data_IF_220688176924
#
_entry.id   IF_220688176924
#
_cell.length_a   1.000
_cell.length_b   1.000
_cell.length_c   1.000
_cell.angle_alpha   90.00
_cell.angle_beta   90.00
_cell.angle_gamma   90.00
#
_symmetry.space_group_name_H-M   'P 1'
#
loop_
_entity.id
_entity.type
_entity.pdbx_description
1 polymer ?
#
# COMPACT_ATOMS: atom_id res chain seq x y z
N UNK A 1 2.37 19.85 5.57
CA UNK A 1 2.86 20.67 6.79
C UNK A 1 2.74 20.64 8.22
N UNK A 2 3.78 20.47 8.97
CA UNK A 2 3.81 20.04 10.30
C UNK A 2 4.52 21.40 10.86
N UNK A 3 3.51 22.00 11.99
CA UNK A 3 4.01 23.30 13.04
C UNK A 3 4.66 21.98 14.30
N UNK A 4 6.03 23.08 14.24
CA UNK A 4 7.08 22.57 15.31
C UNK A 4 6.95 23.91 16.43
N UNK A 5 6.65 23.70 17.75
CA UNK A 5 6.79 24.35 18.53
C UNK A 5 8.46 24.65 18.76
N UNK A 6 9.03 26.06 19.26
CA UNK A 6 10.51 26.41 19.47
C UNK A 6 10.64 26.86 20.38
N UNK A 7 9.93 27.15 21.50
CA UNK A 7 10.58 27.80 22.95
C UNK A 7 10.11 29.37 22.96
N UNK A 8 9.93 29.84 22.21
CA UNK A 8 9.47 31.51 21.45
C UNK A 8 8.40 31.68 20.42
N UNK A 9 8.14 30.44 19.92
CA UNK A 9 6.88 30.66 18.89
C UNK A 9 6.74 29.47 18.52
N UNK A 10 6.22 29.12 17.28
CA UNK A 10 6.05 28.17 15.77
C UNK A 10 6.63 28.85 14.44
N UNK A 11 7.47 28.26 14.43
CA UNK A 11 8.05 28.48 13.11
C UNK A 11 7.76 27.66 11.75
N UNK A 12 7.70 28.41 10.97
CA UNK A 12 6.99 27.66 9.08
C UNK A 12 8.08 26.75 8.49
N UNK A 13 8.36 25.80 9.23
CA UNK A 13 9.46 24.79 8.19
C UNK A 13 8.82 24.54 7.10
N UNK A 14 9.24 25.22 5.55
CA UNK A 14 9.12 24.76 4.43
C UNK A 14 10.13 23.69 3.52
N UNK A 15 10.26 22.49 4.65
CA UNK A 15 11.20 21.39 4.31
C UNK A 15 10.72 20.60 3.22
N UNK A 16 10.04 21.38 1.98
CA UNK A 16 9.89 20.33 0.61
C UNK A 16 11.34 20.36 0.06
N UNK A 17 12.03 19.71 0.38
CA UNK A 17 13.19 19.15 0.29
C UNK A 17 12.80 18.40 -1.77
N UNK A 18 12.76 19.30 -2.53
CA UNK A 18 12.56 19.07 -3.73
C UNK A 18 13.83 18.13 -4.31
N UNK A 19 12.89 17.21 -4.56
CA UNK A 19 13.85 15.34 -5.31
C UNK A 19 14.08 15.92 -6.34
N UNK A 20 15.43 16.49 -6.89
CA UNK A 20 16.28 16.81 -8.19
C UNK A 20 15.95 14.95 -8.49
N UNK A 21 15.60 14.84 -9.67
CA UNK A 21 15.96 13.46 -10.26
C UNK A 21 17.39 13.44 -10.51
N UNK A 22 17.59 12.28 -9.72
CA UNK A 22 19.25 11.86 -9.94
C UNK A 22 19.16 10.91 -10.95
N UNK A 23 19.77 11.57 -11.92
CA UNK A 23 19.87 11.27 -13.51
C UNK A 23 20.49 9.36 -13.22
N UNK A 24 19.77 8.55 -13.04
CA UNK A 24 20.13 7.35 -12.99
C UNK A 24 21.08 6.67 -14.55
N UNK A 25 22.16 6.52 -13.95
CA UNK A 25 22.47 6.14 -15.15
C UNK A 25 22.37 4.62 -15.55
N UNK A 26 22.19 4.32 -17.05
CA UNK A 26 21.58 3.36 -17.24
C UNK A 26 22.23 2.13 -17.48
N UNK A 27 23.79 1.75 -17.81
CA UNK A 27 24.11 1.15 -17.69
C UNK A 27 24.63 -0.42 -16.51
N UNK A 28 24.31 0.43 -14.63
CA UNK A 28 24.58 -0.79 -14.41
C UNK A 28 23.19 -1.83 -13.84
N UNK A 29 22.41 -1.76 -14.09
CA UNK A 29 20.89 -2.02 -14.22
C UNK A 29 20.88 -3.48 -15.04
N UNK A 30 21.90 -3.60 -16.45
CA UNK A 30 21.79 -4.20 -17.16
C UNK A 30 22.45 -5.70 -17.33
N UNK A 31 23.37 -5.94 -15.83
CA UNK A 31 23.67 -7.14 -16.07
C UNK A 31 22.99 -8.23 -15.24
N UNK A 32 21.92 -8.13 -15.07
CA UNK A 32 21.15 -8.96 -13.85
C UNK A 32 20.15 -9.65 -14.68
N UNK A 33 19.86 -9.17 -16.16
CA UNK A 33 18.94 -9.77 -16.83
C UNK A 33 19.40 -10.56 -17.83
N UNK A 34 19.60 -12.11 -17.67
CA UNK A 34 20.07 -13.10 -18.51
C UNK A 34 19.01 -14.05 -18.86
N UNK A 35 18.46 -13.38 -20.39
CA UNK A 35 17.37 -13.60 -21.58
C UNK A 35 16.10 -13.31 -21.10
N UNK A 36 15.61 -12.09 -21.89
CA UNK A 36 14.55 -11.32 -22.13
C UNK A 36 14.60 -11.75 -23.61
N UNK A 37 13.22 -12.39 -24.64
CA UNK A 37 12.98 -12.96 -25.60
C UNK A 37 12.53 -11.61 -26.20
N UNK A 38 13.52 -10.47 -26.51
CA UNK A 38 12.65 -9.28 -27.13
C UNK A 38 11.91 -9.34 -28.12
N UNK A 39 11.00 -9.92 -28.52
CA UNK A 39 10.33 -10.44 -29.81
C UNK A 39 8.62 -10.01 -29.72
N UNK A 40 8.20 -10.11 -28.16
CA UNK A 40 7.00 -9.58 -28.02
C UNK A 40 6.69 -8.36 -27.95
N UNK A 41 5.65 -7.76 -29.18
CA UNK A 41 5.16 -6.25 -28.98
C UNK A 41 5.00 -5.78 -27.76
N UNK A 42 4.62 -6.34 -26.97
CA UNK A 42 3.84 -6.02 -25.43
C UNK A 42 5.06 -5.57 -24.99
N UNK A 43 6.39 -6.24 -24.73
CA UNK A 43 7.49 -5.59 -23.71
C UNK A 43 8.08 -4.30 -24.33
N UNK A 44 7.98 -3.53 -25.99
CA UNK A 44 8.15 -2.36 -25.93
C UNK A 44 7.04 -1.01 -25.02
N UNK A 45 5.86 -1.70 -25.42
CA UNK A 45 4.93 -0.90 -24.24
C UNK A 45 5.24 -0.43 -23.14
N UNK A 46 5.95 -1.34 -22.65
CA UNK A 46 6.43 -1.69 -21.16
C UNK A 46 7.06 -0.54 -20.85
N UNK A 47 8.36 -0.72 -21.50
CA UNK A 47 9.54 0.05 -21.20
C UNK A 47 9.11 1.56 -21.93
N UNK A 48 8.48 1.50 -22.73
CA UNK A 48 8.18 2.86 -23.06
C UNK A 48 6.75 3.44 -22.19
N UNK A 49 6.66 2.76 -21.02
CA UNK A 49 5.44 3.69 -20.41
C UNK A 49 5.60 3.20 -19.04
N UNK A 50 7.10 2.94 -18.53
CA UNK A 50 7.56 2.35 -17.33
C UNK A 50 6.83 2.69 -16.14
N UNK A 51 6.56 3.94 -16.29
CA UNK A 51 5.37 4.59 -14.90
C UNK A 51 4.13 4.34 -15.04
N UNK A 52 3.54 3.87 -15.73
CA UNK A 52 2.13 3.37 -16.08
C UNK A 52 1.63 1.88 -16.06
N UNK A 53 3.17 1.10 -16.06
CA UNK A 53 2.79 -0.31 -15.72
C UNK A 53 2.88 -0.60 -13.99
N UNK A 54 1.78 -0.95 -13.57
CA UNK A 54 2.08 -1.51 -11.73
C UNK A 54 2.59 -2.84 -12.16
N UNK A 55 3.95 -2.85 -11.71
CA UNK A 55 4.46 -3.83 -11.87
C UNK A 55 3.97 -4.42 -10.47
N UNK A 56 4.22 -6.06 -10.23
CA UNK A 56 3.72 -6.98 -8.77
C UNK A 56 3.61 -6.05 -7.50
N UNK A 57 5.23 -4.54 -7.27
CA UNK A 57 5.72 -4.41 -6.37
C UNK A 57 6.05 -2.83 -6.26
N UNK A 58 4.91 -2.61 -7.24
CA UNK A 58 4.26 -1.19 -6.93
C UNK A 58 3.44 -0.82 -6.90
N UNK A 59 2.93 0.47 -6.22
CA UNK A 59 1.33 0.42 -5.30
C UNK A 59 0.82 1.85 -6.17
N UNK A 60 -0.02 2.54 -7.02
CA UNK A 60 -0.66 3.21 -7.48
C UNK A 60 -1.02 3.84 -6.24
N UNK A 61 -0.29 5.39 -6.02
CA UNK A 61 -0.87 6.14 -5.09
C UNK A 61 -1.20 7.59 -5.50
N UNK A 62 -2.12 8.57 -5.54
CA UNK A 62 -2.32 9.53 -5.44
C UNK A 62 -2.73 10.21 -4.40
N UNK A 63 -2.38 11.67 -4.07
CA UNK A 63 -2.39 12.58 -3.01
C UNK A 63 -3.40 13.66 -3.76
N UNK A 64 -3.99 13.65 -5.02
CA UNK A 64 -4.29 14.75 -5.90
C UNK A 64 -5.73 15.13 -5.08
N UNK A 65 -6.23 13.53 -4.58
CA UNK A 65 -8.30 13.83 -4.89
C UNK A 65 -8.28 12.98 -3.08
N UNK A 66 -8.98 13.27 -2.28
CA UNK A 66 -9.89 12.75 -1.12
C UNK A 66 -11.12 12.78 -1.54
N UNK A 67 -11.92 11.32 -1.31
CA UNK A 67 -12.98 11.41 -0.91
C UNK A 67 -13.95 11.67 0.31
N UNK A 68 -14.98 12.49 0.01
CA UNK A 68 -15.75 12.44 1.44
C UNK A 68 -16.84 11.47 0.97
N UNK A 69 -17.56 10.91 1.93
CA UNK A 69 -18.61 10.04 1.99
C UNK A 69 -19.98 10.13 2.69
N UNK A 70 -20.75 10.81 2.27
CA UNK A 70 -21.85 10.90 3.00
C UNK A 70 -22.67 10.06 3.28
N UNK A 71 -22.76 9.75 5.09
CA UNK A 71 -23.30 8.62 5.76
C UNK A 71 -25.03 8.90 5.65
N UNK A 72 -25.46 10.14 5.54
CA UNK A 72 -26.69 10.25 5.20
C UNK A 72 -27.23 10.74 6.14
N UNK A 73 -28.78 10.00 7.10
CA UNK A 73 -29.09 10.02 8.66
C UNK A 73 -28.50 8.74 9.04
N UNK A 74 -27.74 7.68 8.45
CA UNK A 74 -27.56 6.60 9.13
C UNK A 74 -26.74 6.51 10.42
N UNK A 75 -27.24 6.22 11.52
CA UNK A 75 -26.06 5.88 12.96
C UNK A 75 -25.21 4.84 12.51
N UNK A 76 -24.28 5.03 13.32
CA UNK A 76 -23.13 4.57 13.89
C UNK A 76 -23.14 2.52 13.66
N UNK A 77 -22.37 1.99 13.15
CA UNK A 77 -22.66 0.67 13.03
C UNK A 77 -21.50 0.31 13.96
N UNK A 78 -21.66 -0.90 14.92
CA UNK A 78 -21.08 -1.43 15.05
C UNK A 78 -20.68 -3.08 15.31
N UNK A 79 -19.96 -3.75 14.80
CA UNK A 79 -20.16 -5.12 14.38
C UNK A 79 -19.09 -5.94 15.40
N UNK A 80 -19.40 -7.14 15.98
CA UNK A 80 -18.43 -7.63 16.75
C UNK A 80 -17.27 -8.28 15.54
N UNK A 81 -16.47 -8.46 16.22
CA UNK A 81 -15.10 -9.23 15.31
C UNK A 81 -15.32 -10.65 15.56
N UNK A 82 -15.13 -11.51 13.94
CA UNK A 82 -15.46 -12.90 14.34
C UNK A 82 -14.23 -13.29 15.10
N UNK A 83 -14.37 -14.46 15.78
CA UNK A 83 -14.01 -15.48 16.22
C UNK A 83 -13.07 -15.86 15.08
N UNK A 84 -11.56 -15.79 15.60
CA UNK A 84 -10.57 -16.81 14.49
C UNK A 84 -9.74 -17.87 15.19
N UNK A 85 -9.17 -19.06 15.08
CA UNK A 85 -8.41 -19.77 15.43
C UNK A 85 -6.87 -19.03 15.49
N UNK A 86 -6.35 -19.80 16.14
CA UNK A 86 -4.61 -19.36 16.05
C UNK A 86 -3.94 -18.90 15.14
N UNK A 87 -3.91 -20.06 13.94
CA UNK A 87 -3.06 -19.76 12.70
C UNK A 87 -3.90 -18.98 11.86
N UNK A 88 -5.32 -18.83 11.46
CA UNK A 88 -5.93 -17.69 10.85
C UNK A 88 -5.70 -16.21 11.35
N UNK A 89 -6.21 -16.01 13.04
CA UNK A 89 -5.27 -14.95 13.75
C UNK A 89 -4.09 -14.39 12.94
N UNK A 90 -3.06 -15.43 13.36
CA UNK A 90 -1.82 -14.65 13.09
C UNK A 90 -1.30 -14.63 11.32
N UNK A 91 -2.69 -15.02 10.53
CA UNK A 91 -2.80 -14.89 9.02
C UNK A 91 -3.00 -13.63 9.33
N UNK A 92 -4.36 -13.19 9.78
CA UNK A 92 -4.87 -11.53 9.96
C UNK A 92 -3.61 -10.71 10.51
N UNK A 93 -3.24 -11.15 11.29
CA UNK A 93 -2.36 -10.51 12.35
C UNK A 93 -0.88 -9.77 10.98
N UNK A 94 -0.49 -10.76 10.41
CA UNK A 94 0.81 -10.53 9.27
C UNK A 94 0.37 -9.73 8.21
N UNK A 95 -1.08 -9.61 7.59
CA UNK A 95 -1.50 -8.64 6.34
C UNK A 95 -2.18 -7.35 7.57
N UNK A 96 -2.29 -7.08 8.75
CA UNK A 96 -2.06 -6.60 9.19
C UNK A 96 -0.74 -5.01 9.39
N UNK A 97 0.07 -5.74 9.76
CA UNK A 97 1.19 -5.85 9.99
C UNK A 97 1.88 -5.05 8.80
N UNK A 98 2.07 -5.78 7.77
CA UNK A 98 1.97 -5.46 6.44
C UNK A 98 1.77 -4.36 5.87
N UNK A 99 0.26 -4.24 6.11
CA UNK A 99 -0.42 -2.84 5.33
C UNK A 99 -0.15 -1.35 6.18
N UNK A 100 0.63 -1.88 7.64
CA UNK A 100 0.80 -0.47 8.72
C UNK A 100 1.89 -0.22 8.14
N UNK A 101 2.86 -1.15 7.83
CA UNK A 101 4.44 -1.10 7.00
C UNK A 101 4.09 -0.06 6.28
N UNK A 102 3.72 -0.57 4.94
CA UNK A 102 3.37 0.15 4.10
C UNK A 102 2.90 1.10 4.06
N UNK A 103 2.02 1.70 4.74
CA UNK A 103 1.59 3.01 5.35
C UNK A 103 0.14 2.84 4.49
N UNK A 104 -0.32 2.13 4.24
CA UNK A 104 -1.92 1.35 3.62
C UNK A 104 -3.03 1.80 5.00
N UNK A 105 -2.85 1.40 5.58
CA UNK A 105 -3.72 1.67 7.73
C UNK A 105 -2.66 2.19 8.12
N UNK A 106 -4.11 2.77 9.41
CA UNK A 106 -3.36 3.53 10.09
C UNK A 106 -4.35 3.21 11.82
N UNK A 107 -3.70 3.13 12.74
CA UNK A 107 -4.50 3.09 14.00
C UNK A 107 -5.46 4.27 14.19
N UNK A 108 -6.70 3.95 14.62
CA UNK A 108 -7.55 5.12 15.29
C UNK A 108 -8.54 4.31 16.15
N UNK A 109 -9.40 5.70 16.69
CA UNK A 109 -10.51 4.92 17.56
C UNK A 109 -11.68 5.67 16.58
N UNK A 110 -12.47 4.80 16.54
CA UNK A 110 -13.70 5.27 15.44
C UNK A 110 -14.94 4.63 16.03
N UNK A 111 -16.24 5.19 16.00
CA UNK A 111 -17.26 4.90 16.21
C UNK A 111 -18.01 3.68 15.39
N UNK A 112 -17.45 3.69 14.14
CA UNK A 112 -17.59 2.81 13.37
C UNK A 112 -16.76 1.33 13.34
N UNK A 113 -17.46 -0.31 13.08
CA UNK A 113 -16.70 -1.09 13.24
C UNK A 113 -17.50 -2.57 12.18
N UNK A 114 -16.31 -2.92 11.28
CA UNK A 114 -16.61 -4.34 11.00
C UNK A 114 -15.99 -5.26 11.06
N UNK A 115 -16.68 -6.16 11.07
CA UNK A 115 -15.38 -7.52 10.97
C UNK A 115 -14.49 -7.94 9.87
N UNK A 116 -13.28 -8.00 10.50
CA UNK A 116 -12.81 -8.62 9.36
C UNK A 116 -12.52 -9.84 8.99
N UNK A 117 -12.69 -10.58 7.82
CA UNK A 117 -13.41 -11.99 7.20
C UNK A 117 -11.89 -12.45 6.12
N UNK A 118 -11.39 -13.92 6.31
CA UNK A 118 -10.19 -14.20 5.23
C UNK A 118 -10.99 -15.10 4.39
N UNK A 119 -10.93 -14.73 3.32
CA UNK A 119 -11.23 -15.68 1.73
C UNK A 119 -9.74 -16.01 1.35
N UNK A 120 -10.19 -17.28 0.91
CA UNK A 120 -9.02 -18.32 0.13
C UNK A 120 -8.97 -17.95 -1.34
N UNK A 121 -8.16 -17.53 -1.45
CA UNK A 121 -8.11 -17.22 -3.24
C UNK A 121 -7.38 -18.36 -3.64
N UNK A 122 -7.58 -18.67 -4.78
CA UNK A 122 -7.85 -19.65 -6.05
C UNK A 122 -5.93 -19.62 -6.92
N UNK A 123 -4.61 -19.17 -5.68
CA UNK A 123 -3.40 -19.38 -6.15
C UNK A 123 -2.64 -20.36 -5.80
N UNK A 124 -3.19 -21.48 -5.61
CA UNK A 124 -2.72 -22.86 -5.20
C UNK A 124 -1.46 -23.15 -4.34
N UNK A 125 -1.88 -22.07 -3.41
CA UNK A 125 -0.82 -21.92 -2.00
C UNK A 125 -1.71 -22.93 -0.82
N UNK A 126 -0.98 -23.01 -0.01
CA UNK A 126 -1.41 -23.93 1.27
C UNK A 126 -2.41 -22.77 2.25
N UNK A 127 -3.53 -24.09 2.33
CA UNK A 127 -4.72 -22.90 3.21
C UNK A 127 -4.16 -22.13 4.89
N UNK A 128 -2.65 -22.86 4.74
CA UNK A 128 -2.08 -22.16 6.33
C UNK A 128 -1.39 -21.28 5.88
N UNK A 129 -0.91 -20.92 4.72
CA UNK A 129 0.13 -19.73 4.28
C UNK A 129 -0.60 -18.62 3.93
N UNK A 130 0.11 -17.25 5.13
CA UNK A 130 -0.55 -15.98 4.79
C UNK A 130 -0.94 -15.61 3.35
N UNK A 131 -0.20 -15.65 2.27
CA UNK A 131 -0.44 -15.53 1.12
C UNK A 131 -1.43 -16.41 0.26
N UNK A 132 -1.74 -17.18 0.53
CA UNK A 132 -2.77 -17.87 0.37
C UNK A 132 -4.50 -16.85 0.59
N UNK A 133 -4.17 -15.94 0.94
CA UNK A 133 -5.66 -15.05 1.27
C UNK A 133 -5.31 -13.60 0.90
#
# INVERSE_FOLDING_TARGET
MILQPDGRGYELVSSVRALVPQKFSVEEELMHVKHVDVKSPHVGVMWKFGRGVISSDQQGLTHVLYHEIDTEDQGQVVSRPYHYDRVKQGIIDYHIEKMLQEGKIRSIQSPYASPVVLTLKNNGLPPDSPEAY
#
